data_IF_957385267173
#
_entry.id   IF_957385267173
#
_cell.length_a   1.000
_cell.length_b   1.000
_cell.length_c   1.000
_cell.angle_alpha   90.00
_cell.angle_beta   90.00
_cell.angle_gamma   90.00
#
_symmetry.space_group_name_H-M   'P 1'
#
loop_
_entity.id
_entity.type
_entity.pdbx_description
1 polymer ?
#
# COMPACT_ATOMS: atom_id res chain seq x y z
N UNK A 1 3.15 -8.70 11.97
CA UNK A 1 1.70 -7.76 11.86
C UNK A 1 2.08 -6.31 11.38
N UNK A 2 2.36 -5.51 12.49
CA UNK A 2 2.80 -3.99 12.27
C UNK A 2 3.62 -3.69 10.85
N UNK A 3 4.24 -4.51 10.55
CA UNK A 3 5.42 -4.01 9.41
C UNK A 3 4.46 -4.35 8.01
N UNK A 4 4.00 -5.29 8.07
CA UNK A 4 3.10 -5.28 6.95
C UNK A 4 2.29 -5.10 6.30
N UNK A 5 1.17 -4.57 7.43
CA UNK A 5 0.03 -3.90 7.54
C UNK A 5 0.39 -2.46 5.98
N UNK A 6 1.34 -1.61 6.18
CA UNK A 6 1.77 -0.51 4.98
C UNK A 6 1.61 -1.28 3.64
N UNK A 7 2.52 -2.01 3.81
CA UNK A 7 2.50 -2.73 2.25
C UNK A 7 1.13 -3.86 1.99
N UNK A 8 0.47 -4.26 2.99
CA UNK A 8 -0.77 -4.63 2.32
C UNK A 8 -1.88 -3.83 2.07
N UNK A 9 -1.93 -2.89 2.42
CA UNK A 9 -2.91 -1.49 2.28
C UNK A 9 -2.43 -1.46 0.90
N UNK A 10 -1.10 -0.99 0.44
CA UNK A 10 -0.73 -0.32 -0.89
C UNK A 10 -0.98 -1.37 -1.64
N UNK A 11 -0.62 -2.51 -1.38
CA UNK A 11 -0.64 -3.81 -2.48
C UNK A 11 -1.79 -3.89 -2.91
N UNK A 12 -3.32 -3.75 -2.10
CA UNK A 12 -4.41 -4.25 -2.41
C UNK A 12 -5.23 -3.26 -3.37
N UNK A 13 -4.78 -1.57 -2.81
CA UNK A 13 -5.31 -0.83 -3.78
C UNK A 13 -4.56 -0.61 -5.10
N UNK A 14 -3.19 -0.97 -5.36
CA UNK A 14 -2.56 -1.27 -6.29
C UNK A 14 -3.11 -2.62 -7.37
N UNK A 15 -3.26 -3.25 -6.67
CA UNK A 15 -3.93 -4.29 -7.37
C UNK A 15 -5.46 -4.50 -8.16
N UNK A 16 -6.12 -3.34 -7.75
CA UNK A 16 -7.18 -3.12 -8.09
C UNK A 16 -7.13 -1.92 -9.06
N UNK A 17 -6.58 -1.21 -8.95
CA UNK A 17 -6.05 -0.23 -10.24
C UNK A 17 -5.83 -0.99 -11.21
N UNK A 18 -4.15 -1.73 -11.51
CA UNK A 18 -3.80 -2.44 -12.35
C UNK A 18 -4.83 -4.02 -12.47
N UNK A 19 -5.72 -4.48 -12.15
CA UNK A 19 -6.80 -5.03 -12.42
C UNK A 19 -8.01 -4.49 -13.47
N UNK A 20 -7.60 -2.94 -13.30
CA UNK A 20 -7.97 -2.11 -14.67
C UNK A 20 -7.71 -1.71 -15.94
N UNK A 21 -6.26 -2.08 -15.72
CA UNK A 21 -5.19 -1.80 -17.16
C UNK A 21 -4.61 -0.84 -16.82
N UNK A 22 -4.24 -0.45 -15.51
CA UNK A 22 -3.43 0.94 -15.10
C UNK A 22 -2.39 0.56 -14.34
N UNK A 23 -1.44 0.80 -14.86
CA UNK A 23 -0.05 0.88 -13.83
C UNK A 23 0.17 2.28 -13.37
N UNK A 24 0.30 2.60 -11.58
CA UNK A 24 1.01 3.66 -11.11
C UNK A 24 2.05 3.42 -10.79
N UNK A 25 3.11 3.91 -11.57
CA UNK A 25 4.60 4.17 -10.30
C UNK A 25 4.77 5.03 -9.63
N UNK A 26 3.51 6.09 -9.25
CA UNK A 26 3.73 7.06 -8.70
C UNK A 26 3.26 6.76 -7.02
N UNK A 27 2.78 5.64 -6.74
CA UNK A 27 2.74 5.22 -5.36
C UNK A 27 3.62 5.50 -4.26
N UNK A 28 4.95 5.84 -4.36
CA UNK A 28 5.95 5.82 -3.81
C UNK A 28 5.42 7.48 -3.48
N UNK A 29 5.65 8.38 -4.19
CA UNK A 29 5.09 9.57 -4.32
C UNK A 29 4.11 10.13 -3.34
N UNK A 30 2.83 8.87 -3.78
CA UNK A 30 1.57 9.45 -3.13
C UNK A 30 1.58 8.87 -1.60
N UNK A 31 2.45 7.66 -1.27
CA UNK A 31 2.56 7.56 0.23
C UNK A 31 3.59 8.51 1.04
N UNK A 32 4.17 9.03 -0.05
CA UNK A 32 5.30 10.29 0.95
C UNK A 32 4.14 11.55 1.29
N UNK A 33 3.31 11.76 0.29
CA UNK A 33 2.45 13.02 0.31
C UNK A 33 1.71 12.67 0.83
N UNK A 34 0.19 11.99 1.14
CA UNK A 34 -0.49 11.11 2.41
C UNK A 34 -0.03 11.06 4.08
N UNK A 35 1.65 10.26 3.86
CA UNK A 35 2.29 10.66 5.33
C UNK A 35 2.56 12.00 5.97
N UNK A 36 2.73 12.70 5.09
CA UNK A 36 2.62 14.75 5.49
C UNK A 36 1.93 14.58 5.83
N UNK A 37 0.91 14.32 4.82
CA UNK A 37 -0.85 15.13 5.09
C UNK A 37 -1.27 14.74 6.74
N UNK A 38 -1.16 13.30 6.50
CA UNK A 38 -1.55 12.83 7.88
C UNK A 38 -1.06 13.40 9.32
N UNK A 39 0.14 13.11 9.26
CA UNK A 39 1.17 14.31 9.80
C UNK A 39 0.48 15.03 10.29
N UNK A 40 0.58 16.08 10.17
CA UNK A 40 0.34 17.49 9.65
C UNK A 40 -1.17 17.96 10.28
N UNK A 41 -2.08 17.21 9.84
CA UNK A 41 -3.50 17.32 10.33
C UNK A 41 -3.53 16.93 11.76
N UNK A 42 -2.77 16.05 11.75
CA UNK A 42 -2.74 15.03 13.26
C UNK A 42 -2.42 15.82 14.34
N UNK A 43 -0.81 16.86 14.08
CA UNK A 43 -0.23 17.88 15.02
C UNK A 43 -0.85 18.74 15.14
N UNK A 44 -1.49 19.68 14.14
CA UNK A 44 -2.42 20.73 13.94
C UNK A 44 -3.84 20.17 15.23
N UNK A 45 -4.58 19.44 13.96
CA UNK A 45 -6.01 19.48 14.82
C UNK A 45 -5.60 18.56 16.39
N UNK A 46 -4.55 17.71 16.48
CA UNK A 46 -4.67 16.79 17.57
C UNK A 46 -5.07 15.64 17.51
N UNK A 47 -6.18 15.57 16.45
CA UNK A 47 -6.73 14.40 16.19
C UNK A 47 -6.00 13.56 15.08
N UNK A 48 -6.06 12.11 15.67
CA UNK A 48 -5.66 11.03 14.60
C UNK A 48 -6.58 10.77 13.56
N UNK A 49 -7.76 10.88 14.08
CA UNK A 49 -8.78 10.40 12.53
C UNK A 49 -8.98 11.86 11.52
N UNK A 50 -8.81 13.06 11.65
CA UNK A 50 -8.89 14.25 10.88
C UNK A 50 -6.83 13.45 10.49
N UNK A 51 -6.22 13.50 10.83
CA UNK A 51 -4.70 12.97 10.10
C UNK A 51 -5.32 11.59 8.89
N UNK A 52 -6.15 10.33 9.33
CA UNK A 52 -6.38 9.32 8.37
C UNK A 52 -7.06 10.10 7.23
N UNK A 53 -7.91 10.92 7.47
CA UNK A 53 -9.00 11.59 6.73
C UNK A 53 -8.16 12.06 5.69
N UNK A 54 -7.49 13.49 5.81
CA UNK A 54 -6.49 13.77 5.51
C UNK A 54 -5.54 13.06 4.25
N UNK A 55 -4.77 12.32 4.70
CA UNK A 55 -4.12 11.22 4.14
C UNK A 55 -4.87 10.58 3.36
N UNK A 56 -5.96 10.11 3.31
CA UNK A 56 -6.96 9.08 2.23
C UNK A 56 -7.38 10.07 1.26
N UNK A 57 -7.77 11.47 1.62
CA UNK A 57 -7.88 12.61 0.73
C UNK A 57 -6.61 12.94 -0.38
N UNK A 58 -5.95 12.76 0.33
CA UNK A 58 -4.23 13.62 -0.33
C UNK A 58 -3.73 12.43 -1.32
N UNK A 59 -4.33 11.16 -0.74
CA UNK A 59 -3.92 9.96 -1.09
C UNK A 59 -4.74 9.80 -2.92
N UNK A 60 -5.91 10.46 -2.77
CA UNK A 60 -6.96 9.97 -3.61
C UNK A 60 -6.52 10.92 -4.78
N UNK A 61 -6.71 12.27 -3.92
CA UNK A 61 -5.84 13.72 -5.00
C UNK A 61 -4.59 13.49 -6.03
N UNK A 62 -4.38 12.34 -5.29
CA UNK A 62 -2.64 12.66 -6.12
C UNK A 62 -3.02 11.42 -7.00
N UNK A 63 -3.95 10.14 -6.75
CA UNK A 63 -4.02 9.27 -7.67
C UNK A 63 -4.60 9.66 -8.74
N UNK A 64 -5.54 10.94 -8.47
CA UNK A 64 -6.34 11.10 -9.59
C UNK A 64 -5.62 12.50 -10.47
N UNK A 65 -4.73 13.04 -9.56
CA UNK A 65 -3.75 14.06 -10.73
C UNK A 65 -2.98 12.73 -11.48
N UNK A 66 -2.80 11.64 -11.20
CA UNK A 66 -2.04 10.94 -12.30
C UNK A 66 -2.84 10.34 -12.76
N UNK A 67 -4.16 10.30 -13.25
CA UNK A 67 -5.34 9.85 -13.54
C UNK A 67 -5.25 10.86 -14.93
N UNK A 68 -5.55 12.21 -14.47
CA UNK A 68 -5.28 13.19 -15.78
C UNK A 68 -4.38 12.79 -16.89
N UNK A 69 -2.94 12.51 -16.35
CA UNK A 69 -2.01 12.05 -17.40
C UNK A 69 -2.16 10.39 -18.18
N UNK A 70 -2.32 9.57 -17.01
CA UNK A 70 -2.62 8.44 -18.04
C UNK A 70 -3.53 7.88 -18.41
N UNK A 71 -5.03 8.56 -18.25
CA UNK A 71 -6.54 8.51 -18.47
C UNK A 71 -6.80 9.15 -19.62
N UNK A 72 -6.52 10.46 -18.69
CA UNK A 72 -7.20 11.56 -19.82
C UNK A 72 -6.14 12.23 -20.96
N UNK A 73 -5.14 11.90 -20.94
CA UNK A 73 -4.48 12.78 -21.60
C UNK A 73 -3.75 11.75 -22.80
N UNK A 74 -4.08 9.90 -22.27
CA UNK A 74 -3.06 8.53 -22.95
C UNK A 74 -1.94 9.21 -22.24
N UNK A 75 -1.18 9.56 -21.76
CA UNK A 75 0.38 9.81 -21.92
C UNK A 75 1.17 8.60 -21.17
N UNK A 76 2.38 8.49 -21.19
CA UNK A 76 2.54 7.13 -20.92
C UNK A 76 2.64 6.92 -19.33
N UNK A 77 1.90 5.70 -18.98
CA UNK A 77 1.99 5.45 -17.95
C UNK A 77 3.04 5.30 -16.43
N UNK A 78 4.42 4.76 -17.08
CA UNK A 78 5.13 4.93 -16.30
C UNK A 78 5.94 6.06 -16.11
N UNK A 79 6.09 7.23 -17.58
CA UNK A 79 7.10 7.95 -17.29
C UNK A 79 6.09 8.99 -16.34
N UNK A 80 4.63 9.12 -16.67
CA UNK A 80 3.42 9.62 -15.78
C UNK A 80 3.69 9.38 -14.16
N UNK A 81 3.99 8.21 -13.77
CA UNK A 81 3.71 7.76 -12.69
C UNK A 81 5.24 8.08 -11.90
N UNK A 82 6.02 7.36 -12.66
CA UNK A 82 7.51 8.46 -11.98
C UNK A 82 7.63 10.19 -12.01
N UNK A 83 7.18 10.48 -12.74
CA UNK A 83 7.04 12.13 -12.45
C UNK A 83 6.51 12.15 -11.29
N UNK A 84 5.60 11.79 -10.69
CA UNK A 84 4.13 11.87 -9.95
C UNK A 84 4.88 11.27 -8.53
N UNK A 85 5.69 10.33 -9.03
CA UNK A 85 6.51 9.82 -7.72
C UNK A 85 7.66 10.89 -7.14
N UNK A 86 8.80 11.42 -8.42
CA UNK A 86 10.16 12.61 -7.93
C UNK A 86 9.13 13.84 -7.94
N UNK A 87 7.54 14.30 -7.84
CA UNK A 87 6.99 15.51 -7.94
C UNK A 87 6.70 15.14 -6.37
N UNK A 88 5.91 14.16 -6.13
CA UNK A 88 4.97 14.24 -4.84
C UNK A 88 6.33 13.77 -3.16
N UNK A 89 7.36 12.81 -3.89
CA UNK A 89 9.23 12.95 -3.32
C UNK A 89 9.08 14.34 -2.68
N UNK A 90 9.45 15.57 -3.75
CA UNK A 90 10.07 16.36 -3.45
C UNK A 90 8.93 17.51 -2.75
N UNK A 91 7.51 17.50 -3.01
CA UNK A 91 7.13 18.40 -2.50
C UNK A 91 6.43 17.88 -0.82
N UNK A 92 6.20 16.66 -0.90
CA UNK A 92 6.82 16.17 0.63
C UNK A 92 7.57 16.71 1.65
N UNK A 93 8.65 16.29 1.05
CA UNK A 93 10.03 16.98 1.59
C UNK A 93 9.94 18.76 1.92
N UNK A 94 9.61 19.41 0.98
CA UNK A 94 9.31 20.65 1.13
C UNK A 94 7.98 21.31 2.27
N UNK A 95 6.90 20.46 2.17
CA UNK A 95 5.74 20.41 3.36
C UNK A 95 5.85 20.42 4.54
N UNK A 96 7.14 18.92 4.15
CA UNK A 96 7.61 18.32 5.96
C UNK A 96 8.53 19.22 6.83
N UNK A 97 9.24 20.08 6.15
CA UNK A 97 10.32 21.06 6.65
C UNK A 97 10.12 21.59 7.95
N UNK A 98 8.95 21.77 8.35
CA UNK A 98 8.65 22.64 9.97
C UNK A 98 7.60 21.78 10.59
N UNK A 99 7.35 20.25 10.28
CA UNK A 99 7.43 19.45 10.83
C UNK A 99 8.28 18.16 11.28
N UNK A 100 9.18 18.21 11.09
CA UNK A 100 10.48 17.49 11.26
C UNK A 100 10.53 18.00 13.13
N UNK A 101 10.59 16.61 13.92
CA UNK A 101 10.79 16.50 15.55
C UNK A 101 9.40 17.00 15.98
N UNK A 102 8.54 17.68 15.33
CA UNK A 102 7.27 17.46 16.02
C UNK A 102 6.84 16.39 16.43
N UNK A 103 5.94 16.86 17.54
CA UNK A 103 5.64 15.07 18.37
C UNK A 103 4.00 15.46 18.73
N UNK A 104 3.64 14.08 17.78
CA UNK A 104 2.31 13.52 17.90
C UNK A 104 1.67 13.68 19.09
N UNK A 105 0.18 14.06 19.01
CA UNK A 105 -0.51 13.79 20.69
C UNK A 105 -0.58 12.40 21.10
N UNK A 106 -0.70 12.44 22.58
CA UNK A 106 -1.08 11.37 22.95
C UNK A 106 -2.01 10.32 22.60
N UNK A 107 -1.73 8.66 22.31
CA UNK A 107 -2.43 8.23 21.12
C UNK A 107 -3.53 6.99 22.68
N UNK A 108 -4.32 7.34 22.20
CA UNK A 108 -5.57 6.11 23.33
C UNK A 108 -4.90 4.95 22.95
N UNK A 109 -4.87 3.63 24.00
CA UNK A 109 -4.41 2.55 23.97
C UNK A 109 -5.07 1.87 23.16
N UNK A 110 -3.87 1.12 22.34
CA UNK A 110 -4.74 0.20 20.82
C UNK A 110 -4.78 -1.53 21.63
N UNK A 111 -5.98 -1.45 20.79
CA UNK A 111 -6.60 -3.59 21.66
C UNK A 111 -8.26 -3.14 21.58
N UNK A 112 -8.39 -4.32 21.80
CA UNK A 112 -10.23 -4.99 21.18
C UNK A 112 -10.47 -5.06 23.12
N UNK A 113 -10.60 -4.27 23.57
CA UNK A 113 -11.41 -4.49 25.41
C UNK A 113 -11.78 -6.34 25.45
N UNK A 114 -11.70 -6.66 26.48
CA UNK A 114 -11.58 -8.25 26.90
C UNK A 114 -10.48 -9.20 26.16
N UNK A 115 -10.01 -9.38 24.79
CA UNK A 115 -9.20 -9.85 23.59
C UNK A 115 -7.87 -9.96 24.09
N UNK A 116 -7.55 -8.54 24.49
CA UNK A 116 -6.10 -8.25 25.08
C UNK A 116 -5.27 -9.11 26.34
N UNK A 117 -6.61 -9.24 27.14
CA UNK A 117 -6.30 -10.09 28.18
C UNK A 117 -5.81 -11.95 28.36
N UNK A 118 -5.65 -12.35 27.07
CA UNK A 118 -5.62 -14.07 26.71
C UNK A 118 -4.07 -13.89 26.60
N UNK A 119 -3.96 -14.52 27.64
CA UNK A 119 -2.43 -14.88 27.54
C UNK A 119 -1.42 -15.24 26.12
N UNK A 120 -0.37 -14.98 25.53
CA UNK A 120 0.19 -15.31 24.72
C UNK A 120 -0.71 -14.47 23.46
N UNK A 121 -1.99 -15.16 23.05
CA UNK A 121 -2.69 -14.49 21.81
C UNK A 121 -3.09 -13.19 21.84
N UNK A 122 -4.05 -12.95 22.88
CA UNK A 122 -4.31 -11.35 23.23
C UNK A 122 -2.96 -10.29 22.81
N UNK A 123 -1.81 -10.41 23.01
CA UNK A 123 -0.88 -9.47 23.00
C UNK A 123 -0.42 -9.41 21.31
N UNK A 124 -0.74 -10.67 20.83
CA UNK A 124 0.24 -11.47 20.04
C UNK A 124 -1.02 -10.39 18.60
N UNK A 125 -2.41 -11.05 18.65
CA UNK A 125 -3.17 -10.85 17.77
C UNK A 125 -4.43 -9.64 18.22
N UNK A 126 -4.68 -9.23 19.30
CA UNK A 126 -6.03 -8.46 19.53
C UNK A 126 -4.98 -6.96 20.53
N UNK A 127 -4.24 -6.97 20.45
CA UNK A 127 -3.47 -5.53 21.14
C UNK A 127 -3.12 -4.69 19.52
N UNK A 128 -3.57 -4.75 18.35
CA UNK A 128 -3.11 -4.19 16.94
C UNK A 128 -4.07 -3.01 17.07
N UNK A 129 -3.45 -2.16 16.34
CA UNK A 129 -4.25 -1.12 15.16
C UNK A 129 -5.16 -1.06 15.12
N UNK A 130 -6.72 -0.94 14.90
CA UNK A 130 -8.11 -0.96 14.09
C UNK A 130 -7.27 -1.64 12.32
N UNK A 131 -6.18 -0.57 12.15
CA UNK A 131 -5.75 -0.60 10.74
C UNK A 131 -5.58 -1.81 10.46
N UNK A 132 -4.97 -2.42 11.35
CA UNK A 132 -4.61 -3.76 11.57
C UNK A 132 -5.67 -4.41 10.63
N UNK A 133 -6.59 -4.91 11.76
CA UNK A 133 -7.89 -5.45 10.57
C UNK A 133 -8.66 -5.15 9.88
N UNK A 134 -8.46 -3.94 9.50
CA UNK A 134 -8.96 -3.41 8.46
C UNK A 134 -7.94 -4.24 7.36
N UNK A 135 -6.90 -3.69 7.47
CA UNK A 135 -5.75 -4.30 6.40
C UNK A 135 -5.94 -5.95 5.64
N UNK A 136 -6.35 -6.65 6.72
CA UNK A 136 -6.88 -8.05 7.16
C UNK A 136 -8.07 -8.34 6.24
N UNK A 137 -9.08 -7.52 6.97
CA UNK A 137 -10.46 -7.70 6.25
C UNK A 137 -10.66 -7.18 4.94
N UNK A 138 -9.77 -6.40 4.24
CA UNK A 138 -9.77 -6.20 3.09
C UNK A 138 -9.20 -6.84 2.14
N UNK A 139 -8.61 -8.21 2.51
CA UNK A 139 -8.11 -8.72 1.56
C UNK A 139 -9.43 -10.36 1.50
N UNK A 140 -10.40 -10.60 1.98
CA UNK A 140 -11.28 -11.56 1.53
C UNK A 140 -12.83 -10.63 0.74
N UNK A 141 -12.51 -8.64 1.00
CA UNK A 141 -13.06 -7.73 0.43
C UNK A 141 -12.91 -7.60 -0.96
N UNK A 142 -11.60 -7.21 -1.20
CA UNK A 142 -11.11 -6.84 -2.91
C UNK A 142 -11.31 -8.20 -3.61
N UNK A 143 -11.19 -9.62 -2.43
CA UNK A 143 -11.31 -10.85 -3.85
C UNK A 143 -12.52 -11.04 -4.08
N UNK A 144 -13.70 -10.72 -3.32
CA UNK A 144 -14.86 -11.12 -2.84
C UNK A 144 -15.54 -9.67 -4.54
N UNK A 145 -14.85 -8.61 -3.99
CA UNK A 145 -15.28 -7.89 -5.46
C UNK A 145 -14.95 -7.96 -6.39
N UNK A 146 -13.72 -8.43 -6.93
CA UNK A 146 -13.20 -8.42 -8.29
C UNK A 146 -13.60 -9.82 -8.53
N UNK A 147 -13.68 -10.98 -7.93
CA UNK A 147 -14.18 -12.06 -9.07
C UNK A 147 -15.69 -12.93 -8.40
N UNK A 148 -16.31 -12.28 -7.39
CA UNK A 148 -17.34 -12.42 -7.05
C UNK A 148 -18.82 -11.27 -7.41
N UNK A 149 -18.38 -9.81 -7.69
CA UNK A 149 -19.62 -8.92 -8.12
C UNK A 149 -19.55 -8.95 -9.77
N UNK A 150 -20.58 -7.91 -10.28
CA UNK A 150 -20.59 -7.69 -11.50
C UNK A 150 -19.79 -6.54 -11.59
N UNK A 151 -19.62 -5.42 -10.93
CA UNK A 151 -18.59 -4.17 -11.17
C UNK A 151 -16.94 -4.89 -10.88
N UNK A 152 -16.90 -5.64 -9.74
CA UNK A 152 -15.21 -6.67 -10.03
C UNK A 152 -15.04 -6.87 -11.52
N UNK A 153 -16.13 -7.79 -12.06
CA UNK A 153 -16.25 -8.32 -13.38
C UNK A 153 -15.86 -7.27 -14.57
N UNK A 154 -16.33 -5.90 -14.42
CA UNK A 154 -16.34 -4.96 -15.43
C UNK A 154 -14.75 -4.22 -15.44
N UNK A 155 -14.40 -4.03 -13.70
CA UNK A 155 -13.01 -4.15 -13.81
C UNK A 155 -12.22 -4.67 -14.53
N UNK A 156 -12.21 -5.76 -14.35
CA UNK A 156 -11.44 -6.79 -15.04
C UNK A 156 -11.72 -6.65 -16.57
N UNK A 157 -12.54 -6.72 -17.21
CA UNK A 157 -13.18 -7.01 -18.57
C UNK A 157 -12.17 -5.65 -19.36
N UNK A 158 -12.03 -3.96 -18.59
CA UNK A 158 -11.57 -2.96 -19.18
C UNK A 158 -10.01 -3.29 -18.93
N UNK A 159 -9.64 -3.91 -17.77
CA UNK A 159 -8.29 -4.52 -18.26
C UNK A 159 -7.79 -5.21 -19.43
N UNK A 160 -8.86 -6.10 -19.81
CA UNK A 160 -8.45 -7.56 -20.49
C UNK A 160 -8.94 -6.80 -21.77
N UNK A 161 -9.12 -5.94 -22.26
CA UNK A 161 -9.84 -5.50 -23.38
C UNK A 161 -10.81 -3.91 -23.21
N UNK A 162 -10.35 -2.32 -23.16
CA UNK A 162 -10.74 -1.94 -22.89
C UNK A 162 -11.37 -0.83 -24.60
N UNK A 163 -10.99 -1.71 -25.48
CA UNK A 163 -11.97 -1.89 -26.48
C UNK A 163 -13.24 -2.26 -26.64
N UNK A 164 -13.34 -3.63 -26.18
CA UNK A 164 -14.75 -4.74 -26.10
C UNK A 164 -15.29 -3.96 -24.74
N UNK A 165 -14.79 -3.68 -23.55
CA UNK A 165 -15.78 -2.96 -22.42
C UNK A 165 -16.54 -1.38 -23.13
N UNK A 166 -15.98 -0.63 -24.08
CA UNK A 166 -16.66 0.48 -24.86
C UNK A 166 -17.18 -0.12 -25.48
N UNK A 167 -17.08 -0.98 -26.25
CA UNK A 167 -18.11 -1.07 -27.31
C UNK A 167 -19.54 -2.04 -26.56
N UNK A 168 -19.62 -2.55 -25.13
CA UNK A 168 -20.33 -2.72 -24.38
C UNK A 168 -21.19 -1.37 -23.64
N UNK A 169 -20.93 -0.22 -24.08
CA UNK A 169 -21.39 1.09 -23.49
C UNK A 169 -20.63 1.03 -21.86
N UNK A 170 -19.60 0.56 -21.24
CA UNK A 170 -19.18 0.92 -20.25
C UNK A 170 -17.86 2.00 -20.40
N UNK A 171 -17.97 3.26 -19.86
CA UNK A 171 -17.19 4.22 -19.60
C UNK A 171 -15.80 3.83 -19.31
N UNK A 172 -14.94 3.29 -19.84
CA UNK A 172 -13.66 2.87 -19.41
C UNK A 172 -12.50 4.04 -18.56
N UNK A 173 -12.69 5.21 -19.25
CA UNK A 173 -12.15 6.08 -18.33
C UNK A 173 -12.40 6.67 -17.24
N UNK A 174 -13.79 6.59 -16.60
CA UNK A 174 -14.58 6.16 -15.54
C UNK A 174 -13.96 5.58 -14.53
N UNK A 175 -14.04 3.81 -15.34
CA UNK A 175 -13.95 3.21 -14.42
C UNK A 175 -12.16 2.71 -13.98
N UNK A 176 -11.19 3.11 -14.78
CA UNK A 176 -10.11 3.47 -14.29
C UNK A 176 -9.79 4.58 -12.98
N UNK A 177 -10.67 5.75 -13.23
CA UNK A 177 -10.23 7.21 -12.57
C UNK A 177 -11.14 6.35 -11.12
N UNK A 178 -11.94 5.88 -11.09
CA UNK A 178 -12.25 5.24 -10.15
C UNK A 178 -11.63 4.01 -8.87
N UNK A 179 -11.29 3.05 -10.11
CA UNK A 179 -10.24 2.37 -9.52
C UNK A 179 -8.85 2.88 -8.85
N UNK A 180 -8.38 3.67 -9.79
CA UNK A 180 -7.18 4.57 -9.35
C UNK A 180 -8.00 5.45 -8.27
N UNK A 181 -8.67 6.23 -7.31
CA UNK A 181 -9.21 7.00 -6.41
C UNK A 181 -9.29 5.50 -5.03
N UNK A 182 -9.59 4.56 -5.05
CA UNK A 182 -9.75 3.53 -4.54
C UNK A 182 -8.08 3.23 -4.15
N UNK A 183 -7.28 2.95 -5.27
CA UNK A 183 -5.96 2.98 -4.73
C UNK A 183 -5.49 4.16 -4.33
N UNK A 184 -5.39 5.45 -4.61
CA UNK A 184 -5.06 6.00 -3.15
C UNK A 184 -6.10 6.35 -2.12
N UNK A 185 -6.70 5.73 -2.21
CA UNK A 185 -7.22 5.84 -0.74
C UNK A 185 -6.99 4.88 0.22
N UNK A 186 -6.31 3.75 -0.49
CA UNK A 186 -5.70 2.71 0.59
C UNK A 186 -3.68 3.21 0.46
N UNK A 187 -3.50 3.17 -0.64
CA UNK A 187 -2.19 4.32 -0.35
C UNK A 187 -1.76 5.59 0.67
N UNK A 188 -2.90 5.90 0.88
CA UNK A 188 -3.02 7.13 1.49
C UNK A 188 -3.04 6.51 3.42
N UNK A 189 -4.24 5.66 3.33
CA UNK A 189 -3.82 4.74 4.52
C UNK A 189 -2.54 4.14 4.55
N UNK A 190 -2.05 3.59 4.11
CA UNK A 190 -0.75 2.91 3.90
C UNK A 190 0.04 4.07 4.53
N UNK A 191 0.25 5.05 3.98
CA UNK A 191 1.38 6.38 4.16
C UNK A 191 1.03 7.14 5.79
N UNK A 192 -0.51 7.30 5.95
CA UNK A 192 -0.69 7.41 6.85
C UNK A 192 -0.58 6.24 8.36
N UNK A 193 -0.71 5.45 8.42
CA UNK A 193 -0.26 4.13 9.36
C UNK A 193 0.96 4.18 9.33
N UNK A 194 2.49 4.25 8.43
CA UNK A 194 3.72 4.96 8.80
C UNK A 194 4.01 5.88 9.46
N UNK A 195 3.04 7.15 8.98
CA UNK A 195 3.83 8.35 10.19
C UNK A 195 3.36 8.57 11.42
N UNK A 196 1.76 8.07 11.49
CA UNK A 196 1.00 8.00 12.72
C UNK A 196 1.49 6.91 13.67
N UNK A 197 1.54 5.85 13.24
CA UNK A 197 1.35 4.27 14.00
C UNK A 197 2.25 3.87 14.22
N UNK A 198 3.28 3.60 12.56
CA UNK A 198 4.06 2.20 12.34
C UNK A 198 5.42 3.15 13.10
N UNK A 199 5.52 4.38 12.45
CA UNK A 199 7.21 5.32 13.09
C UNK A 199 6.42 6.71 13.60
N UNK A 200 5.90 7.14 14.78
CA UNK A 200 5.00 7.77 14.47
C UNK A 200 6.05 9.49 14.69
N UNK A 201 6.67 9.69 13.59
CA UNK A 201 7.91 10.70 13.39
C UNK A 201 7.08 10.64 11.96
N UNK A 202 7.78 12.20 11.26
CA UNK A 202 8.18 12.78 9.95
C UNK A 202 9.46 12.84 10.10
N UNK A 203 10.09 12.04 9.37
CA UNK A 203 11.33 12.58 8.45
C UNK A 203 11.57 11.93 6.76
N UNK A 204 11.96 12.98 5.68
CA UNK A 204 12.10 12.99 4.93
C UNK A 204 12.63 11.81 4.05
N UNK A 205 11.88 11.21 2.97
CA UNK A 205 12.10 9.95 2.46
C UNK A 205 11.83 8.36 3.18
N UNK A 206 11.14 8.70 4.48
CA UNK A 206 10.61 7.79 5.84
C UNK A 206 9.85 6.43 5.14
N UNK A 207 9.10 6.61 3.60
CA UNK A 207 8.84 5.52 3.08
C UNK A 207 9.62 4.39 2.24
N UNK A 208 10.99 4.89 1.78
CA UNK A 208 12.30 3.98 2.08
C UNK A 208 12.03 3.08 0.62
N UNK A 209 11.35 3.18 -0.29
CA UNK A 209 11.07 2.35 -1.27
C UNK A 209 9.68 0.87 -1.03
N UNK A 210 8.97 1.54 -0.28
CA UNK A 210 7.76 0.62 0.24
C UNK A 210 6.91 0.52 -0.44
N UNK A 211 6.43 1.62 -1.11
CA UNK A 211 5.97 1.67 -2.71
C UNK A 211 6.00 0.85 -3.80
N UNK A 212 7.55 0.94 -4.31
CA UNK A 212 7.75 -0.24 -4.99
C UNK A 212 7.36 -1.56 -4.71
N UNK A 213 8.08 -1.96 -3.27
CA UNK A 213 7.67 -3.04 -2.93
C UNK A 213 6.67 -3.76 -2.97
N UNK A 214 5.06 -2.84 -2.84
CA UNK A 214 4.15 -2.99 -3.17
C UNK A 214 3.45 -3.15 -4.10
N UNK A 215 3.84 -2.52 -5.15
CA UNK A 215 3.99 -2.67 -6.58
C UNK A 215 4.56 -4.46 -7.07
N UNK A 216 5.77 -4.08 -6.51
CA UNK A 216 6.53 -6.02 -6.83
C UNK A 216 5.66 -6.93 -5.95
N UNK A 217 4.91 -6.26 -5.11
CA UNK A 217 3.99 -7.82 -4.30
C UNK A 217 2.85 -7.96 -5.42
N UNK A 218 2.42 -6.79 -5.68
CA UNK A 218 1.21 -7.43 -6.61
C UNK A 218 1.22 -8.17 -7.96
N UNK A 219 2.72 -7.68 -8.72
CA UNK A 219 3.08 -8.92 -10.07
C UNK A 219 3.60 -10.30 -9.22
N UNK A 220 4.16 -10.15 -8.45
CA UNK A 220 4.61 -11.29 -7.54
C UNK A 220 3.75 -12.10 -7.30
N UNK A 221 2.04 -11.73 -6.48
CA UNK A 221 0.95 -12.26 -5.99
C UNK A 221 0.14 -12.64 -7.60
N UNK A 222 0.65 -12.43 -8.63
CA UNK A 222 -0.51 -13.01 -9.93
C UNK A 222 -1.59 -11.93 -9.80
N UNK A 223 -2.02 -11.02 -9.44
CA UNK A 223 -2.89 -10.22 -8.96
C UNK A 223 -4.05 -11.26 -8.04
N UNK A 224 -3.34 -11.86 -7.30
CA UNK A 224 -4.26 -12.86 -6.24
C UNK A 224 -4.12 -11.80 -4.69
N UNK A 225 -5.58 -11.71 -4.29
CA UNK A 225 -5.31 -10.81 -2.77
C UNK A 225 -4.58 -11.76 -1.83
N UNK A 226 -4.75 -12.98 -2.12
CA UNK A 226 -4.31 -14.05 -1.07
C UNK A 226 -2.82 -14.16 -1.07
N UNK A 227 -2.37 -14.12 -2.34
CA UNK A 227 -1.05 -14.51 -3.03
C UNK A 227 -0.32 -12.97 -2.23
N UNK A 228 -0.76 -11.80 -2.59
CA UNK A 228 -0.17 -10.69 -2.36
C UNK A 228 -0.46 -10.32 -0.51
N UNK A 229 -1.10 -10.72 0.33
CA UNK A 229 -1.17 -11.07 1.33
C UNK A 229 0.32 -11.63 2.08
N UNK A 230 -0.10 -13.17 1.87
CA UNK A 230 1.30 -14.13 1.68
C UNK A 230 2.80 -13.34 1.65
N UNK A 231 2.62 -12.62 0.23
CA UNK A 231 3.91 -11.80 0.31
C UNK A 231 4.05 -10.81 0.89
N UNK A 232 3.22 -9.94 1.30
CA UNK A 232 3.17 -8.55 2.40
C UNK A 232 3.94 -9.05 3.86
N UNK A 233 3.40 -10.37 4.17
CA UNK A 233 3.76 -10.96 5.38
C UNK A 233 4.97 -11.74 5.55
N UNK A 234 5.57 -12.16 4.20
CA UNK A 234 7.05 -12.50 4.48
C UNK A 234 7.88 -11.40 4.60
N UNK A 235 7.55 -10.66 3.84
CA UNK A 235 8.14 -9.42 3.31
C UNK A 235 8.30 -8.66 4.75
N UNK A 236 6.73 -8.17 5.65
CA UNK A 236 7.17 -7.66 7.20
C UNK A 236 7.72 -8.66 8.10
N UNK A 237 7.42 -9.62 8.05
CA UNK A 237 8.60 -10.79 8.83
C UNK A 237 10.15 -10.66 8.52
N UNK A 238 10.49 -10.37 7.24
CA UNK A 238 11.88 -10.46 7.47
C UNK A 238 12.11 -8.98 7.49
N UNK A 239 11.35 -8.28 7.59
CA UNK A 239 12.24 -6.79 7.94
C UNK A 239 11.86 -6.62 9.95
N UNK A 240 10.86 -7.65 10.44
CA UNK A 240 10.67 -8.05 12.01
C UNK A 240 11.96 -8.62 12.13
N UNK A 241 12.38 -9.50 11.70
CA UNK A 241 13.43 -10.55 11.38
C UNK A 241 14.75 -9.87 11.77
N UNK A 242 14.83 -8.84 10.81
CA UNK A 242 16.05 -8.04 10.89
C UNK A 242 16.57 -7.06 12.07
N UNK A 243 15.43 -6.27 12.49
CA UNK A 243 15.53 -5.43 13.79
C UNK A 243 15.67 -6.36 14.60
N UNK A 244 14.90 -7.60 15.08
CA UNK A 244 14.87 -8.25 15.83
C UNK A 244 16.87 -8.73 16.24
N UNK A 245 17.61 -9.43 15.19
CA UNK A 245 18.92 -10.07 14.84
C UNK A 245 20.06 -8.45 15.25
N UNK A 246 19.64 -7.25 15.01
CA UNK A 246 20.55 -6.48 15.16
C UNK A 246 20.72 -6.00 16.45
N UNK A 247 18.92 -6.34 17.20
CA UNK A 247 18.92 -6.01 18.92
C UNK A 247 19.87 -6.99 19.60
N UNK A 248 19.84 -8.31 19.23
CA UNK A 248 20.97 -9.51 19.46
C UNK A 248 22.08 -9.34 19.67
N UNK A 249 22.60 -7.98 18.91
CA UNK A 249 24.38 -7.95 19.20
C UNK A 249 24.68 -9.40 17.44
N UNK A 250 24.19 -9.68 17.08
CA UNK A 250 24.81 -10.41 15.96
C UNK A 250 25.07 -9.42 14.77
N UNK A 251 26.56 -9.49 14.29
CA UNK A 251 27.00 -8.48 13.94
C UNK A 251 27.11 -9.01 12.04
N UNK A 252 25.64 -9.38 11.41
CA UNK A 252 25.69 -9.56 10.41
C UNK A 252 25.37 -8.10 9.62
N UNK A 253 26.47 -7.47 8.58
CA UNK A 253 26.01 -6.57 7.64
C UNK A 253 24.50 -6.60 7.26
N UNK A 254 24.10 -4.95 7.62
CA UNK A 254 22.44 -4.96 7.70
C UNK A 254 22.01 -4.97 6.46
N UNK A 255 22.84 -4.69 5.59
CA UNK A 255 22.70 -4.46 3.88
C UNK A 255 22.41 -6.17 3.63
N UNK A 256 22.61 -7.26 4.11
CA UNK A 256 22.56 -8.84 3.65
C UNK A 256 21.63 -8.90 4.28
N UNK A 257 21.03 -8.60 5.53
CA UNK A 257 19.76 -9.08 5.48
C UNK A 257 18.51 -8.37 5.33
N UNK A 258 18.85 -6.75 4.90
CA UNK A 258 18.02 -5.99 3.71
C UNK A 258 17.33 -6.66 2.94
N UNK A 259 18.98 -7.07 2.40
CA UNK A 259 18.37 -8.06 0.71
C UNK A 259 17.75 -9.17 1.11
N UNK A 260 17.73 -9.81 2.15
CA UNK A 260 16.82 -10.96 2.15
C UNK A 260 15.38 -11.46 1.73
N UNK A 261 14.21 -10.27 1.53
CA UNK A 261 13.32 -10.22 1.19
C UNK A 261 12.97 -10.23 -0.25
N UNK A 262 14.12 -9.11 -0.87
CA UNK A 262 14.28 -9.16 -2.19
C UNK A 262 14.62 -10.18 -2.92
N UNK A 263 15.66 -11.12 -2.41
CA UNK A 263 15.90 -12.28 -2.49
C UNK A 263 14.86 -13.78 -2.71
N UNK A 264 14.00 -13.69 -1.66
CA UNK A 264 13.11 -14.54 -1.30
C UNK A 264 12.14 -14.42 -2.49
N UNK A 265 11.70 -12.93 -2.76
CA UNK A 265 10.71 -12.98 -3.93
C UNK A 265 11.03 -13.02 -4.79
N UNK A 266 12.76 -13.24 -5.71
CA UNK A 266 13.03 -13.51 -6.91
C UNK A 266 13.33 -15.11 -7.30
N UNK A 267 13.47 -15.87 -5.42
CA UNK A 267 13.44 -17.38 -5.71
C UNK A 267 11.97 -17.46 -5.83
N UNK A 268 11.20 -17.07 -5.29
CA UNK A 268 9.71 -17.68 -5.29
C UNK A 268 8.94 -17.31 -6.77
N UNK A 269 9.70 -16.16 -7.23
CA UNK A 269 8.93 -16.07 -8.86
C UNK A 269 9.55 -16.92 -9.69
N UNK A 270 11.34 -17.10 -9.76
CA UNK A 270 11.68 -18.40 -10.42
C UNK A 270 11.07 -19.96 -10.20
N UNK A 271 10.58 -19.93 -9.34
CA UNK A 271 9.93 -21.29 -8.63
C UNK A 271 8.54 -21.32 -9.26
N UNK A 272 7.92 -20.26 -9.17
CA UNK A 272 6.28 -20.30 -9.92
C UNK A 272 6.74 -20.33 -11.60
N UNK A 273 7.57 -19.14 -11.93
CA UNK A 273 8.20 -19.55 -13.29
C UNK A 273 8.35 -20.33 -13.99
N UNK A 274 8.58 -21.81 -12.91
CA UNK A 274 9.34 -22.97 -13.68
C UNK A 274 7.61 -24.27 -13.88
N UNK A 275 7.10 -23.92 -12.98
CA UNK A 275 5.74 -24.71 -13.30
C UNK A 275 4.49 -23.73 -14.10
N UNK A 276 4.44 -24.34 -15.21
CA UNK A 276 3.48 -23.79 -16.42
C UNK A 276 1.86 -23.91 -15.66
N UNK A 277 1.83 -24.96 -14.62
CA UNK A 277 0.06 -25.40 -14.10
C UNK A 277 -0.14 -24.26 -12.91
N UNK A 278 1.04 -24.05 -12.72
CA UNK A 278 0.73 -22.23 -12.33
C UNK A 278 0.06 -21.26 -12.26
N UNK A 279 0.95 -21.15 -13.63
CA UNK A 279 0.65 -20.06 -14.75
C UNK A 279 -0.91 -20.22 -15.45
N UNK A 280 -1.39 -21.39 -15.91
CA UNK A 280 -2.50 -21.92 -16.33
C UNK A 280 -4.18 -22.10 -15.55
N UNK A 281 -3.49 -21.56 -14.02
CA UNK A 281 -4.85 -21.56 -13.22
C UNK A 281 -5.13 -20.06 -13.17
N UNK A 282 -5.09 -19.26 -14.01
CA UNK A 282 -5.50 -18.08 -14.67
C UNK A 282 -6.85 -17.68 -15.40
#
# INVERSE_FOLDING_TARGET
MNASTPLLLAALGILVAERSGVLNLGVEGIMLMAAIAGYMATVETGSFAVGFIAAVAVGILFALFFAIFAVGLRANQQASGLGVAIFGGGLSAYIGIPYQGAVLPERAADGIPFLDQIPFLGQAFFSQHWIVYLSLLMIPAVWYFLFRTRPGLVVRAVGESPFSANALGYSVPMIRCATLAFSGACIGLSGAYLSLIYTPLWVEGMIAGRGWIALALVTFGTWRPFRVFLGAYLFGGMTMLQMNLQSIGISVPTQFISMAPYAATIIVLALISRNPTWIRLN
#
